data_IF_495681848926
#
_entry.id   IF_495681848926
#
_cell.length_a   1.000
_cell.length_b   1.000
_cell.length_c   1.000
_cell.angle_alpha   90.00
_cell.angle_beta   90.00
_cell.angle_gamma   90.00
#
_symmetry.space_group_name_H-M   'P 1'
#
loop_
_entity.id
_entity.type
_entity.pdbx_description
1 polymer ?
#
# COMPACT_ATOMS: atom_id res chain seq x y z
N UNK A 1 34.77 -29.72 15.23
CA UNK A 1 33.64 -29.41 16.57
C UNK A 1 32.46 -28.31 15.69
N UNK A 2 31.39 -28.75 16.84
CA UNK A 2 30.20 -28.37 16.12
C UNK A 2 30.15 -26.32 16.57
N UNK A 3 29.65 -25.63 15.75
CA UNK A 3 29.69 -24.06 15.56
C UNK A 3 28.96 -24.40 16.83
N UNK A 4 29.17 -23.55 17.65
CA UNK A 4 28.10 -23.10 18.67
C UNK A 4 26.96 -22.19 17.73
N UNK A 5 25.70 -22.31 18.40
CA UNK A 5 23.85 -21.90 17.94
C UNK A 5 24.12 -21.15 17.36
N UNK A 6 24.97 -19.98 18.19
CA UNK A 6 25.17 -18.47 17.98
C UNK A 6 25.74 -17.78 16.58
N UNK A 7 27.30 -18.83 16.70
CA UNK A 7 27.53 -18.71 15.54
C UNK A 7 27.18 -19.47 13.78
N UNK A 8 26.73 -20.26 14.14
CA UNK A 8 25.87 -20.56 12.87
C UNK A 8 25.01 -19.87 12.05
N UNK A 9 24.00 -19.09 13.28
CA UNK A 9 22.72 -17.62 13.32
C UNK A 9 23.73 -16.78 12.10
N UNK A 10 25.03 -16.31 13.11
CA UNK A 10 25.67 -15.31 12.57
C UNK A 10 26.22 -15.77 11.08
N UNK A 11 27.03 -17.06 10.86
CA UNK A 11 26.93 -17.29 9.46
C UNK A 11 25.85 -17.26 8.72
N UNK A 12 24.97 -17.75 8.47
CA UNK A 12 23.82 -17.36 8.40
C UNK A 12 23.01 -16.00 7.91
N UNK A 13 23.27 -15.68 9.00
CA UNK A 13 23.06 -14.05 8.66
C UNK A 13 23.79 -12.91 8.20
N UNK A 14 25.45 -13.56 7.48
CA UNK A 14 25.98 -12.86 6.88
C UNK A 14 25.79 -13.45 5.73
N UNK A 15 25.52 -14.31 5.59
CA UNK A 15 25.40 -15.37 3.96
C UNK A 15 24.06 -14.49 3.63
N UNK A 16 23.09 -14.00 4.18
CA UNK A 16 21.77 -13.61 4.02
C UNK A 16 22.09 -11.84 3.07
N UNK A 17 22.89 -11.37 4.15
CA UNK A 17 23.70 -9.92 3.94
C UNK A 17 24.34 -9.92 2.45
N UNK A 18 25.10 -11.35 2.19
CA UNK A 18 25.66 -11.27 1.45
C UNK A 18 24.73 -11.24 -0.05
N UNK A 19 23.95 -12.35 0.06
CA UNK A 19 22.60 -12.56 -0.71
C UNK A 19 22.05 -11.07 -1.59
N UNK A 20 21.56 -10.50 -0.24
CA UNK A 20 20.92 -8.81 -0.51
C UNK A 20 21.81 -7.98 -1.39
N UNK A 21 23.23 -7.97 -0.85
CA UNK A 21 24.27 -7.00 -1.93
C UNK A 21 24.41 -7.43 -3.39
N UNK A 22 24.49 -8.96 -3.72
CA UNK A 22 24.50 -9.56 -4.65
C UNK A 22 22.69 -9.51 -5.38
N UNK A 23 22.25 -8.92 -4.55
CA UNK A 23 20.69 -8.68 -5.38
C UNK A 23 20.06 -9.93 -5.57
N UNK A 24 20.35 -11.20 -4.76
CA UNK A 24 19.46 -12.56 -4.56
C UNK A 24 18.82 -12.38 -3.51
N UNK A 25 17.74 -11.95 -3.47
CA UNK A 25 16.69 -11.79 -2.15
C UNK A 25 15.96 -12.61 -1.78
N UNK A 26 15.34 -13.41 -2.70
CA UNK A 26 15.13 -15.18 -2.60
C UNK A 26 16.07 -16.07 -1.52
N UNK A 27 17.11 -15.64 -2.25
CA UNK A 27 18.71 -16.66 -0.79
C UNK A 27 18.53 -16.28 0.27
N UNK A 28 18.23 -14.98 0.13
CA UNK A 28 18.71 -14.17 1.35
C UNK A 28 17.67 -14.19 2.62
N UNK A 29 16.24 -14.57 1.74
CA UNK A 29 15.18 -14.80 2.71
C UNK A 29 15.10 -16.37 3.24
N UNK A 30 15.64 -16.81 2.70
CA UNK A 30 16.10 -18.50 3.01
C UNK A 30 17.09 -18.69 3.84
N UNK A 31 18.14 -17.79 3.80
CA UNK A 31 18.83 -17.69 4.87
C UNK A 31 18.62 -16.91 5.74
N UNK A 32 18.00 -15.64 6.15
CA UNK A 32 17.37 -15.60 7.31
C UNK A 32 16.49 -15.95 8.16
N UNK A 33 15.53 -16.94 6.91
CA UNK A 33 14.65 -17.86 7.56
C UNK A 33 14.90 -19.16 8.73
N UNK A 34 16.19 -19.41 8.16
CA UNK A 34 16.75 -20.32 8.80
C UNK A 34 18.10 -19.98 10.13
N UNK A 35 18.32 -18.71 9.65
CA UNK A 35 18.69 -17.82 11.26
C UNK A 35 18.01 -17.59 12.15
N UNK A 36 16.47 -17.24 11.97
CA UNK A 36 15.79 -17.08 12.53
C UNK A 36 14.88 -18.46 13.64
N UNK A 37 14.98 -19.55 12.90
CA UNK A 37 15.08 -21.03 13.18
C UNK A 37 15.84 -21.03 14.66
N UNK A 38 17.11 -20.82 14.41
CA UNK A 38 17.91 -20.44 15.42
C UNK A 38 17.72 -19.46 16.66
N UNK A 39 17.32 -18.75 16.04
CA UNK A 39 16.72 -17.60 17.16
C UNK A 39 15.75 -16.68 16.58
N UNK A 40 14.66 -16.80 17.36
CA UNK A 40 13.25 -16.03 16.70
C UNK A 40 13.18 -14.76 17.70
N UNK A 41 14.07 -14.23 18.66
CA UNK A 41 14.04 -12.92 19.61
C UNK A 41 14.91 -11.75 18.38
N UNK A 42 15.78 -12.35 17.23
CA UNK A 42 16.11 -11.11 16.60
C UNK A 42 15.49 -10.18 15.78
N UNK A 43 15.34 -9.25 15.98
CA UNK A 43 14.87 -8.46 15.66
C UNK A 43 15.30 -7.31 14.31
N UNK A 44 16.64 -7.84 14.20
CA UNK A 44 17.72 -7.40 12.88
C UNK A 44 17.29 -8.54 11.71
N UNK A 45 16.91 -9.62 12.13
CA UNK A 45 16.81 -10.58 11.32
C UNK A 45 15.65 -10.67 10.40
N UNK A 46 14.42 -10.66 11.25
CA UNK A 46 13.13 -9.66 10.69
C UNK A 46 13.12 -8.60 10.08
N UNK A 47 13.80 -7.53 10.19
CA UNK A 47 13.73 -6.45 9.68
C UNK A 47 14.96 -6.24 8.31
N UNK A 48 15.63 -7.59 7.98
CA UNK A 48 16.55 -7.44 6.88
C UNK A 48 15.79 -8.62 6.01
N UNK A 49 15.24 -9.88 6.27
CA UNK A 49 14.02 -10.31 5.68
C UNK A 49 13.25 -9.80 5.26
N UNK A 50 12.17 -8.78 6.08
CA UNK A 50 11.19 -7.48 5.39
C UNK A 50 11.70 -6.99 4.77
N UNK A 51 12.80 -6.61 4.15
CA UNK A 51 13.57 -5.72 3.45
C UNK A 51 13.80 -7.04 2.19
N UNK A 52 14.07 -7.51 2.39
CA UNK A 52 14.22 -8.91 1.02
C UNK A 52 12.94 -9.57 0.69
N UNK A 53 12.00 -9.39 1.40
CA UNK A 53 10.60 -9.53 0.91
C UNK A 53 10.28 -8.08 0.10
N UNK A 54 10.58 -7.29 0.62
CA UNK A 54 9.65 -5.69 -0.27
C UNK A 54 10.50 -5.68 -1.32
N UNK A 55 11.27 -6.34 -1.77
CA UNK A 55 12.52 -6.11 -2.21
C UNK A 55 12.06 -7.41 -4.09
N UNK A 56 11.00 -8.02 -3.26
CA UNK A 56 10.25 -9.12 -4.09
C UNK A 56 8.99 -8.84 -4.30
N UNK A 57 8.63 -7.19 -4.05
CA UNK A 57 6.98 -6.89 -3.83
C UNK A 57 6.14 -8.03 -3.18
N UNK A 58 6.78 -8.74 -2.33
CA UNK A 58 5.83 -9.58 -1.42
C UNK A 58 5.43 -8.21 -0.24
N UNK A 59 4.91 -7.55 -0.38
CA UNK A 59 4.35 -6.31 0.76
C UNK A 59 3.44 -6.97 1.84
N UNK A 60 3.01 -7.98 1.80
CA UNK A 60 2.66 -8.58 3.23
C UNK A 60 3.41 -9.50 4.21
N UNK A 61 3.97 -10.38 3.75
CA UNK A 61 5.22 -10.81 4.21
C UNK A 61 6.53 -9.85 4.89
N UNK A 62 6.68 -8.75 3.91
CA UNK A 62 7.51 -7.24 4.66
C UNK A 62 6.95 -7.26 5.72
N UNK A 63 5.26 -6.53 5.52
CA UNK A 63 4.62 -6.63 6.83
C UNK A 63 5.05 -6.64 7.93
N UNK A 64 4.57 -8.26 7.81
CA UNK A 64 4.69 -9.15 9.10
C UNK A 64 6.21 -9.00 9.76
N UNK A 65 7.01 -9.01 8.88
CA UNK A 65 8.30 -8.71 9.22
C UNK A 65 8.76 -7.48 10.15
N UNK A 66 8.30 -5.95 9.50
CA UNK A 66 8.76 -5.07 9.98
C UNK A 66 7.16 -4.73 11.50
N UNK A 67 6.21 -5.62 11.37
CA UNK A 67 5.69 -5.64 12.33
C UNK A 67 6.96 -6.89 14.04
N UNK A 68 6.81 -7.58 13.74
CA UNK A 68 7.46 -8.40 14.58
C UNK A 68 9.05 -7.27 14.87
N UNK A 69 9.35 -7.22 13.96
CA UNK A 69 10.61 -6.70 14.36
C UNK A 69 10.28 -5.68 15.23
N UNK A 70 9.29 -4.62 15.35
CA UNK A 70 8.57 -3.28 16.53
C UNK A 70 8.01 -3.72 17.33
N UNK A 71 7.69 -5.13 17.16
CA UNK A 71 7.17 -6.06 18.83
C UNK A 71 8.09 -6.58 19.25
N UNK A 72 9.56 -7.08 19.06
CA UNK A 72 10.41 -7.53 19.40
C UNK A 72 11.44 -6.24 19.99
N UNK A 73 11.44 -4.89 19.08
CA UNK A 73 12.09 -3.99 19.58
C UNK A 73 11.32 -2.63 19.63
N UNK A 74 10.56 -2.07 20.08
CA UNK A 74 9.66 -0.76 20.45
C UNK A 74 10.21 0.50 20.10
N UNK A 75 11.25 0.71 20.63
CA UNK A 75 12.45 1.91 21.24
C UNK A 75 13.08 1.88 19.15
N UNK A 76 13.46 0.79 18.68
CA UNK A 76 14.77 0.77 17.50
C UNK A 76 13.83 1.53 16.34
N UNK A 77 13.45 3.16 15.97
CA UNK A 77 13.72 3.67 14.85
C UNK A 77 13.48 3.00 12.99
N UNK A 78 14.76 2.00 13.31
CA UNK A 78 14.99 1.32 11.79
C UNK A 78 13.10 0.27 11.91
N UNK A 79 12.92 0.03 13.19
CA UNK A 79 11.71 -1.16 12.50
C UNK A 79 10.47 -0.07 12.26
N UNK A 80 10.06 0.71 12.84
CA UNK A 80 9.37 1.65 12.11
C UNK A 80 9.85 2.16 10.63
N UNK A 81 10.83 2.77 10.14
CA UNK A 81 11.28 3.05 9.18
C UNK A 81 11.16 1.42 8.32
N UNK A 82 11.38 0.43 8.55
CA UNK A 82 11.04 -0.72 7.18
C UNK A 82 9.52 -0.76 7.27
N UNK A 83 8.73 -0.40 8.38
CA UNK A 83 7.20 -0.67 8.43
C UNK A 83 7.01 -0.12 7.34
N UNK A 84 7.09 2.03 7.54
CA UNK A 84 7.29 2.73 6.57
C UNK A 84 7.25 2.63 5.26
N UNK A 85 8.53 1.71 4.73
CA UNK A 85 9.05 1.54 3.11
C UNK A 85 8.04 0.40 2.73
N UNK A 86 7.44 -0.32 3.62
CA UNK A 86 6.59 -1.41 2.73
C UNK A 86 5.31 -0.95 2.63
N UNK A 87 4.77 0.21 3.62
CA UNK A 87 3.31 1.08 3.18
C UNK A 87 3.76 1.49 2.17
N UNK A 88 4.95 2.59 2.04
CA UNK A 88 5.03 3.30 0.72
C UNK A 88 4.95 2.74 -0.24
N UNK A 89 6.11 1.54 -0.49
CA UNK A 89 6.12 0.88 -1.43
C UNK A 89 4.77 0.13 -1.89
N UNK A 90 3.93 -0.38 -0.59
CA UNK A 90 2.34 -0.61 -1.40
C UNK A 90 1.50 0.71 -1.58
N UNK A 91 2.17 1.31 -1.66
CA UNK A 91 1.24 3.13 -2.02
C UNK A 91 0.18 3.34 -1.18
N UNK A 92 0.22 2.95 0.61
CA UNK A 92 -0.40 3.25 1.64
C UNK A 92 0.59 4.41 2.27
N UNK A 93 0.50 5.53 1.44
CA UNK A 93 0.67 7.09 1.95
C UNK A 93 0.98 7.40 3.54
N UNK A 94 -0.55 7.47 3.47
CA UNK A 94 -0.86 7.62 4.55
C UNK A 94 -0.60 6.95 6.07
N UNK A 95 -0.31 5.72 5.79
CA UNK A 95 0.02 4.75 7.20
C UNK A 95 1.80 5.23 6.75
N UNK A 96 2.00 5.05 5.71
CA UNK A 96 3.82 5.12 6.03
C UNK A 96 3.81 6.65 6.60
N UNK A 97 3.47 7.43 6.19
CA UNK A 97 3.46 8.58 6.90
C UNK A 97 3.42 8.55 8.37
N UNK A 98 2.51 7.62 8.86
CA UNK A 98 2.26 7.76 10.67
C UNK A 98 3.73 6.85 10.94
N UNK A 99 3.74 5.82 10.06
CA UNK A 99 4.86 4.92 10.65
C UNK A 99 6.34 5.98 10.75
N UNK A 100 6.44 6.45 9.55
CA UNK A 100 7.87 7.27 9.27
C UNK A 100 7.85 8.59 10.81
N UNK A 101 6.53 8.61 10.87
CA UNK A 101 6.75 9.98 12.35
C UNK A 101 6.86 9.34 13.31
N UNK A 102 6.97 7.79 13.27
CA UNK A 102 7.11 7.22 15.08
C UNK A 102 8.73 7.22 14.96
N UNK A 103 9.15 6.64 13.76
CA UNK A 103 10.63 6.40 13.10
C UNK A 103 11.17 7.58 13.80
N UNK A 104 10.67 8.82 13.56
CA UNK A 104 11.51 10.53 13.23
C UNK A 104 11.11 10.75 15.03
N UNK A 105 10.23 10.37 15.69
CA UNK A 105 10.20 10.32 17.35
C UNK A 105 11.20 9.67 17.88
N UNK A 106 11.31 8.73 17.25
CA UNK A 106 12.53 8.19 18.12
C UNK A 106 14.17 8.18 18.11
N UNK A 107 14.07 9.14 16.04
CA UNK A 107 15.46 9.97 15.76
C UNK A 107 15.17 11.11 15.00
N UNK A 108 15.26 11.80 16.15
CA UNK A 108 15.11 13.28 15.23
C UNK A 108 15.24 13.87 14.95
N UNK A 109 16.90 13.41 14.73
CA UNK A 109 18.09 14.44 14.30
C UNK A 109 18.66 13.50 12.56
N UNK A 110 17.84 12.99 12.90
CA UNK A 110 17.74 11.38 11.04
C UNK A 110 16.90 12.17 9.80
N UNK A 111 18.19 12.70 9.14
CA UNK A 111 18.07 13.40 7.88
C UNK A 111 17.43 12.26 7.00
N UNK A 112 17.60 11.31 7.08
CA UNK A 112 16.83 10.42 5.99
C UNK A 112 15.51 10.40 5.94
N UNK A 113 14.96 10.16 7.53
CA UNK A 113 13.82 10.20 8.08
C UNK A 113 13.22 11.61 7.65
N UNK A 114 13.48 12.71 7.90
CA UNK A 114 12.76 14.17 7.76
C UNK A 114 12.39 14.15 6.02
N UNK A 115 13.25 13.70 5.09
CA UNK A 115 13.54 13.76 3.78
C UNK A 115 12.12 12.10 3.51
N UNK A 116 12.44 11.41 4.01
CA UNK A 116 10.94 10.18 3.46
C UNK A 116 9.85 10.84 4.15
N UNK A 117 9.70 10.97 5.23
CA UNK A 117 8.60 12.21 5.61
C UNK A 117 7.60 13.32 4.35
N UNK A 118 9.25 14.00 4.23
CA UNK A 118 8.68 15.23 2.83
C UNK A 118 8.18 14.39 1.88
N UNK A 119 9.24 13.12 1.26
CA UNK A 119 8.37 12.60 -0.03
C UNK A 119 7.55 12.07 0.11
N UNK A 120 7.25 11.37 1.19
CA UNK A 120 5.94 10.84 1.44
C UNK A 120 4.51 12.02 1.70
N UNK A 121 4.95 13.08 2.09
CA UNK A 121 3.46 14.09 1.99
C UNK A 121 3.07 14.65 0.62
N UNK A 122 4.70 14.74 -0.10
CA UNK A 122 4.47 15.07 -1.72
C UNK A 122 3.74 13.96 -2.76
N UNK A 123 4.07 12.86 -1.85
CA UNK A 123 2.64 11.98 -2.90
C UNK A 123 1.92 11.87 -2.58
N UNK A 124 1.21 12.45 -1.05
CA UNK A 124 -0.13 12.27 -0.38
C UNK A 124 -0.51 13.17 -1.44
N UNK A 125 -0.07 14.26 -1.40
CA UNK A 125 -0.71 15.58 -2.23
C UNK A 125 -0.92 15.40 -4.00
N UNK A 126 0.05 14.44 -4.14
CA UNK A 126 0.46 13.81 -5.80
C UNK A 126 -1.30 13.23 -5.83
N UNK A 127 -1.49 11.72 -5.14
CA UNK A 127 -2.44 11.34 -5.11
C UNK A 127 -3.84 11.56 -4.80
N UNK A 128 -3.60 12.61 -4.25
CA UNK A 128 -5.22 13.52 -3.84
C UNK A 128 -5.59 14.25 -4.89
N UNK A 129 -4.11 15.02 -5.26
CA UNK A 129 -4.97 15.51 -6.70
C UNK A 129 -5.46 15.06 -7.72
N UNK A 130 -4.44 13.65 -8.32
CA UNK A 130 -5.12 12.64 -9.22
C UNK A 130 -6.65 12.23 -8.59
N UNK A 131 -6.41 11.91 -7.86
CA UNK A 131 -7.84 11.13 -7.08
C UNK A 131 -8.82 12.15 -7.39
N UNK A 132 -8.49 13.73 -7.18
CA UNK A 132 -9.77 14.69 -7.85
C UNK A 132 -9.78 14.97 -9.49
N UNK A 133 -8.84 14.75 -10.19
CA UNK A 133 -8.76 15.25 -11.37
C UNK A 133 -9.43 14.36 -12.14
N UNK A 134 -9.01 13.14 -11.80
CA UNK A 134 -9.79 11.68 -12.78
C UNK A 134 -10.99 11.58 -13.52
N UNK A 135 -11.88 11.96 -12.54
CA UNK A 135 -13.33 11.70 -13.06
C UNK A 135 -13.59 13.16 -13.90
N UNK A 136 -13.13 14.06 -13.44
CA UNK A 136 -13.44 15.51 -14.24
C UNK A 136 -12.49 14.91 -15.94
N UNK A 137 -11.65 14.18 -15.92
CA UNK A 137 -10.81 13.78 -17.44
C UNK A 137 -11.86 12.74 -18.03
N UNK A 138 -12.44 12.24 -16.84
CA UNK A 138 -13.10 11.14 -17.68
C UNK A 138 -14.78 11.77 -18.08
N UNK A 139 -14.89 12.82 -17.42
CA UNK A 139 -16.08 13.80 -17.95
C UNK A 139 -15.81 14.48 -19.36
N UNK A 140 -14.47 14.78 -19.27
CA UNK A 140 -13.90 15.95 -20.93
C UNK A 140 -13.97 15.03 -21.59
N UNK A 141 -13.79 13.37 -21.56
CA UNK A 141 -13.66 12.51 -22.44
C UNK A 141 -15.05 12.13 -23.21
N UNK A 142 -16.01 11.57 -21.89
CA UNK A 142 -17.38 11.73 -22.47
C UNK A 142 -17.91 12.39 -22.97
N UNK A 143 -17.57 13.68 -22.42
CA UNK A 143 -18.51 15.36 -23.69
C UNK A 143 -18.34 15.13 -25.42
N UNK A 144 -16.19 15.02 -25.34
CA UNK A 144 -16.13 15.27 -26.24
C UNK A 144 -16.64 13.86 -27.15
N UNK A 145 -16.78 12.86 -26.81
CA UNK A 145 -17.52 11.61 -27.52
C UNK A 145 -18.93 11.99 -27.75
N UNK A 146 -19.72 12.40 -26.80
CA UNK A 146 -21.11 13.08 -27.19
C UNK A 146 -21.15 14.16 -27.87
N UNK A 147 -20.44 15.12 -28.18
CA UNK A 147 -20.45 15.61 -29.18
C UNK A 147 -20.13 15.15 -30.52
N UNK A 148 -19.32 14.13 -30.55
CA UNK A 148 -18.91 13.37 -32.10
C UNK A 148 -20.11 12.77 -32.31
N UNK A 149 -20.74 12.24 -31.38
CA UNK A 149 -21.85 11.53 -32.17
C UNK A 149 -23.32 12.50 -32.18
N UNK A 150 -23.41 13.42 -31.72
CA UNK A 150 -24.17 14.64 -32.09
C UNK A 150 -23.66 15.17 -33.62
N UNK A 151 -22.46 14.99 -34.02
CA UNK A 151 -22.14 15.99 -35.11
C UNK A 151 -22.11 14.72 -36.11
N UNK A 152 -22.08 13.43 -35.85
CA UNK A 152 -22.29 12.21 -36.91
C UNK A 152 -23.63 12.11 -37.29
N UNK A 153 -24.60 12.05 -36.13
CA UNK A 153 -25.91 12.04 -36.23
C UNK A 153 -26.20 13.07 -37.26
N UNK A 154 -25.97 14.46 -37.00
CA UNK A 154 -26.13 15.80 -37.98
C UNK A 154 -25.80 15.33 -39.62
N UNK A 155 -24.37 14.79 -40.00
CA UNK A 155 -23.61 14.68 -41.12
C UNK A 155 -24.12 13.90 -41.90
N UNK A 156 -24.59 12.78 -41.64
CA UNK A 156 -24.87 11.38 -42.20
C UNK A 156 -25.67 10.59 -42.16
N UNK A 157 -26.48 11.02 -41.06
CA UNK A 157 -28.42 10.74 -41.33
C UNK A 157 -29.15 11.79 -42.70
N UNK A 158 -29.81 10.91 -43.01
CA UNK A 158 -30.68 11.52 -44.07
C UNK A 158 -31.91 12.23 -43.81
N UNK A 159 -32.08 11.37 -42.08
CA UNK A 159 -33.13 12.41 -41.27
C UNK A 159 -32.30 12.04 -40.14
N UNK A 160 -32.18 13.35 -39.33
CA UNK A 160 -31.86 13.81 -38.32
C UNK A 160 -32.50 12.76 -37.15
N UNK A 161 -32.36 11.74 -36.11
CA UNK A 161 -32.84 11.32 -34.94
C UNK A 161 -33.02 12.04 -34.25
N UNK A 162 -31.75 12.72 -33.72
CA UNK A 162 -32.02 14.04 -32.40
C UNK A 162 -32.50 15.29 -33.70
N UNK A 163 -33.31 15.08 -33.63
CA UNK A 163 -34.19 16.59 -34.29
C UNK A 163 -34.21 18.05 -32.79
N UNK A 164 -34.51 17.53 -32.04
CA UNK A 164 -34.89 18.30 -31.07
C UNK A 164 -33.65 18.67 -30.33
N UNK A 165 -33.16 19.99 -30.05
CA UNK A 165 -31.70 20.59 -29.37
C UNK A 165 -31.95 20.16 -27.85
N UNK A 166 -33.26 19.80 -27.23
CA UNK A 166 -33.26 19.43 -26.04
C UNK A 166 -32.39 17.18 -26.03
N UNK A 167 -33.14 16.79 -27.02
CA UNK A 167 -31.95 15.52 -27.16
C UNK A 167 -30.67 15.63 -27.36
N UNK A 168 -30.48 16.34 -27.78
CA UNK A 168 -28.70 16.46 -27.99
C UNK A 168 -28.15 16.98 -27.28
N UNK A 169 -28.41 18.18 -26.27
CA UNK A 169 -28.20 18.26 -24.78
C UNK A 169 -27.98 16.77 -24.01
N UNK A 170 -28.89 16.22 -24.10
CA UNK A 170 -29.28 14.76 -22.91
C UNK A 170 -28.02 13.75 -23.39
N UNK A 171 -27.97 13.65 -25.15
CA UNK A 171 -26.97 12.50 -25.25
C UNK A 171 -25.76 12.90 -25.01
N UNK A 172 -25.27 14.28 -24.51
CA UNK A 172 -24.01 14.74 -24.28
C UNK A 172 -23.74 14.47 -22.83
N UNK A 173 -24.99 14.85 -21.66
CA UNK A 173 -24.84 15.39 -20.68
C UNK A 173 -24.73 13.22 -19.98
N UNK A 174 -25.85 12.20 -20.48
CA UNK A 174 -25.34 11.17 -20.78
C UNK A 174 -23.73 10.08 -20.87
N UNK A 175 -23.79 10.86 -21.86
CA UNK A 175 -22.20 10.35 -22.06
C UNK A 175 -21.07 10.89 -21.28
N UNK A 176 -21.08 12.32 -21.20
CA UNK A 176 -20.34 12.78 -19.81
C UNK A 176 -20.68 12.18 -18.70
N UNK A 177 -21.91 11.88 -18.35
CA UNK A 177 -22.08 11.65 -17.06
C UNK A 177 -21.16 9.93 -16.64
N UNK A 178 -21.52 9.22 -17.99
CA UNK A 178 -21.15 7.60 -17.85
C UNK A 178 -19.29 7.98 -17.68
N UNK A 179 -19.06 8.78 -18.77
CA UNK A 179 -17.22 8.85 -18.57
C UNK A 179 -17.07 9.43 -17.24
N UNK A 180 -17.42 10.20 -16.32
CA UNK A 180 -17.38 10.83 -15.02
C UNK A 180 -17.11 9.29 -14.07
N UNK A 181 -18.72 7.99 -14.40
CA UNK A 181 -18.80 7.20 -13.40
C UNK A 181 -17.57 5.99 -13.45
N UNK A 182 -17.49 6.13 -14.65
CA UNK A 182 -16.62 5.10 -15.24
C UNK A 182 -15.21 5.66 -14.79
N UNK A 183 -14.39 5.96 -14.77
CA UNK A 183 -13.29 7.63 -14.43
C UNK A 183 -12.91 6.78 -12.82
N UNK A 184 -14.14 7.00 -12.33
CA UNK A 184 -14.43 7.11 -10.99
C UNK A 184 -14.86 5.82 -9.99
N UNK A 185 -15.16 5.03 -11.07
CA UNK A 185 -15.12 3.15 -10.78
C UNK A 185 -13.95 2.74 -11.05
N UNK A 186 -13.33 2.78 -11.70
CA UNK A 186 -11.93 2.56 -12.30
C UNK A 186 -10.59 2.69 -11.12
N UNK A 187 -10.83 4.27 -10.96
CA UNK A 187 -9.92 4.44 -9.23
C UNK A 187 -10.63 3.57 -8.25
N UNK A 188 -11.59 3.86 -8.29
CA UNK A 188 -12.27 3.09 -6.55
C UNK A 188 -11.70 1.57 -7.00
N UNK A 189 -11.58 0.61 -8.12
CA UNK A 189 -11.23 -0.93 -8.56
C UNK A 189 -9.61 -0.53 -7.86
N UNK A 190 -8.75 0.33 -8.78
CA UNK A 190 -7.15 0.71 -8.11
C UNK A 190 -7.05 0.28 -6.38
N UNK A 191 -7.59 1.41 -6.13
CA UNK A 191 -7.38 1.86 -4.69
C UNK A 191 -7.85 -0.09 -4.08
N UNK A 192 -8.86 -0.67 -4.26
CA UNK A 192 -8.86 -1.55 -3.59
C UNK A 192 -7.58 -2.45 -4.09
N UNK A 193 -7.07 -2.42 -5.05
CA UNK A 193 -5.94 -3.55 -5.30
C UNK A 193 -4.99 -2.99 -4.28
N UNK A 194 -4.85 -1.78 -4.76
CA UNK A 194 -3.35 -1.13 -3.62
C UNK A 194 -4.21 -1.69 -1.96
N UNK A 195 -5.29 -1.56 -1.53
CA UNK A 195 -5.20 -1.91 -0.20
C UNK A 195 -5.30 -3.40 0.25
N UNK A 196 -5.24 -4.14 -0.45
CA UNK A 196 -5.11 -5.90 -0.43
C UNK A 196 -3.91 -5.83 -0.71
N UNK A 197 -2.81 -5.47 -1.35
CA UNK A 197 -1.48 -6.05 -0.89
C UNK A 197 -1.09 -6.13 0.07
N UNK A 198 -1.69 -5.95 0.77
CA UNK A 198 -0.83 -5.88 2.77
C UNK A 198 -1.38 -6.78 3.39
N UNK A 199 -2.43 -7.03 2.79
CA UNK A 199 -3.27 -8.45 3.21
C UNK A 199 -2.68 -9.92 3.02
N UNK A 200 -2.92 -11.18 3.65
CA UNK A 200 -2.65 -12.18 3.56
C UNK A 200 -3.65 -12.46 2.24
N UNK A 201 -2.51 -13.06 1.07
CA UNK A 201 -2.80 -14.13 -0.18
C UNK A 201 -4.15 -14.77 0.52
N UNK A 202 -5.50 -14.76 -0.85
CA UNK A 202 -6.20 -15.36 -0.19
C UNK A 202 -6.18 -16.94 -0.38
N UNK A 203 -6.47 -17.95 0.36
CA UNK A 203 -6.14 -19.32 0.58
C UNK A 203 -7.40 -19.54 0.22
N UNK A 204 -7.23 -20.23 -0.90
CA UNK A 204 -8.52 -20.82 -1.73
C UNK A 204 -8.73 -21.71 -1.27
N UNK A 205 -7.32 -22.86 -0.47
CA UNK A 205 -7.58 -24.39 -0.21
C UNK A 205 -7.89 -23.97 1.55
N UNK A 206 -8.15 -23.02 2.61
CA UNK A 206 -7.90 -23.24 3.87
C UNK A 206 -8.78 -23.86 4.62
N UNK A 207 -8.65 -24.78 5.29
CA UNK A 207 -9.83 -25.45 5.92
C UNK A 207 -10.56 -24.15 7.03
N UNK A 208 -11.74 -24.21 6.96
CA UNK A 208 -13.22 -22.91 7.54
C UNK A 208 -12.38 -22.85 8.59
N UNK A 209 -12.13 -23.31 9.56
CA UNK A 209 -11.93 -23.04 10.89
C UNK A 209 -10.60 -22.53 11.30
N UNK A 210 -9.57 -22.06 10.07
CA UNK A 210 -8.62 -21.01 10.47
C UNK A 210 -8.91 -19.35 10.04
N UNK A 211 -10.06 -19.57 8.80
CA UNK A 211 -10.06 -18.08 8.59
C UNK A 211 -10.73 -17.38 8.94
N UNK A 212 -12.19 -17.99 10.31
CA UNK A 212 -12.86 -17.41 10.53
C UNK A 212 -11.88 -16.85 12.61
N UNK A 213 -10.80 -16.97 12.62
CA UNK A 213 -10.25 -17.03 13.52
C UNK A 213 -9.09 -15.72 13.15
N UNK A 214 -8.53 -15.54 12.18
CA UNK A 214 -8.32 -14.49 11.39
C UNK A 214 -8.72 -13.55 11.05
N UNK A 215 -10.15 -13.81 10.82
CA UNK A 215 -10.95 -12.94 10.04
C UNK A 215 -11.76 -12.29 11.83
N UNK A 216 -12.12 -12.59 12.39
CA UNK A 216 -11.86 -12.05 13.69
C UNK A 216 -10.81 -11.15 14.61
N UNK A 217 -9.25 -11.88 14.29
CA UNK A 217 -8.47 -10.80 14.72
C UNK A 217 -8.28 -9.54 13.52
N UNK A 218 -8.65 -9.75 12.86
CA UNK A 218 -8.67 -8.64 11.96
C UNK A 218 -9.60 -7.64 12.62
N UNK A 219 -10.88 -8.14 12.48
CA UNK A 219 -11.57 -7.47 12.41
C UNK A 219 -11.68 -6.39 14.08
N UNK A 220 -10.85 -7.12 15.22
CA UNK A 220 -10.63 -6.51 16.46
C UNK A 220 -9.47 -5.19 16.34
N UNK A 221 -8.47 -5.58 15.34
CA UNK A 221 -7.39 -4.74 15.15
C UNK A 221 -7.75 -3.05 14.31
N UNK A 222 -9.11 -3.37 13.25
CA UNK A 222 -9.44 -2.13 12.82
C UNK A 222 -10.29 -1.60 13.32
N UNK A 223 -10.67 -2.36 14.32
CA UNK A 223 -11.36 -1.73 14.92
C UNK A 223 -10.98 -1.07 16.20
N UNK A 224 -9.87 -1.24 16.80
CA UNK A 224 -8.88 -0.64 17.71
C UNK A 224 -8.63 0.43 17.01
N UNK A 225 -7.76 0.64 16.00
CA UNK A 225 -7.04 1.35 15.15
C UNK A 225 -7.95 2.51 14.81
N UNK A 226 -9.40 2.33 14.17
CA UNK A 226 -10.31 3.62 14.38
C UNK A 226 -10.78 4.30 15.72
N UNK A 227 -10.64 3.61 16.68
CA UNK A 227 -10.82 4.21 18.01
C UNK A 227 -9.58 4.69 18.66
N UNK A 228 -8.47 4.22 18.47
CA UNK A 228 -6.95 4.97 18.77
C UNK A 228 -7.07 6.51 17.88
N UNK A 229 -7.05 6.43 16.84
CA UNK A 229 -6.97 7.55 15.55
C UNK A 229 -8.04 8.57 16.15
N UNK A 230 -9.16 7.74 17.12
CA UNK A 230 -10.59 9.09 17.32
C UNK A 230 -10.11 9.56 18.32
N UNK A 231 -9.49 8.93 19.36
CA UNK A 231 -8.71 9.73 20.74
C UNK A 231 -7.59 10.46 20.68
N UNK A 232 -6.75 10.17 19.34
CA UNK A 232 -5.55 11.40 19.19
C UNK A 232 -6.05 12.47 19.02
N UNK A 233 -7.13 12.25 17.85
CA UNK A 233 -7.51 13.76 17.38
C UNK A 233 -7.71 14.41 18.55
N UNK A 234 -9.11 13.63 19.66
CA UNK A 234 -9.41 14.81 20.57
C UNK A 234 -8.48 15.04 21.65
N UNK A 235 -7.23 14.92 21.84
CA UNK A 235 -6.01 15.09 22.39
C UNK A 235 -5.11 16.16 21.86
N UNK A 236 -5.40 16.11 20.63
CA UNK A 236 -4.77 16.95 19.96
C UNK A 236 -4.73 19.08 19.56
N UNK A 237 -6.49 18.99 20.50
CA UNK A 237 -7.85 20.24 20.86
C UNK A 237 -7.85 21.01 21.47
N UNK A 238 -7.04 20.51 22.55
CA UNK A 238 -6.46 21.75 23.76
C UNK A 238 -5.43 22.04 23.76
#
# INVERSE_FOLDING_TARGET
MAASKSQQMQELKDSGNEAVKAGNHTEAIIHYTYALKLDPSQYQLYSNRSLAFLKLQQYYHALEDANKTIELKPDWAKGYFRKAEVEFNAEQYEDALVSYRLAFQLEPQNSTLLEAIKNTARQIGRTRRIEMQIPWLGAAIGFVIGVLVVIGDHVVADASVLSHPLLKILVVLTMTGVGYGFARLYRYYIRIQRDSLLEPPVDLLGDEEKTERDDEKKTEEKHRSKASARQRFKKGKR
#
